data_IF_766073525862
#
_entry.id   IF_766073525862
#
_cell.length_a   1.000
_cell.length_b   1.000
_cell.length_c   1.000
_cell.angle_alpha   90.00
_cell.angle_beta   90.00
_cell.angle_gamma   90.00
#
_symmetry.space_group_name_H-M   'P 1'
#
loop_
_entity.id
_entity.type
_entity.pdbx_description
1 polymer ?
#
# COMPACT_ATOMS: atom_id res chain seq x y z
N UNK A 1 16.26 -12.62 -4.14
CA UNK A 1 15.61 -11.82 -5.41
C UNK A 1 14.20 -12.68 -5.85
N UNK A 2 13.90 -13.79 -6.05
CA UNK A 2 12.82 -14.63 -6.56
C UNK A 2 11.89 -14.66 -5.66
N UNK A 3 11.81 -14.14 -4.02
CA UNK A 3 10.44 -13.44 -3.49
C UNK A 3 10.27 -12.30 -3.97
N UNK A 4 11.16 -11.14 -4.50
CA UNK A 4 10.47 -9.81 -5.24
C UNK A 4 9.87 -10.05 -6.22
N UNK A 5 10.16 -11.01 -6.96
CA UNK A 5 9.71 -11.02 -8.40
C UNK A 5 8.38 -12.01 -7.80
N UNK A 6 7.99 -12.94 -7.37
CA UNK A 6 6.97 -13.59 -6.96
C UNK A 6 6.07 -12.50 -6.13
N UNK A 7 6.32 -11.46 -5.47
CA UNK A 7 5.12 -10.64 -4.71
C UNK A 7 4.40 -9.66 -5.58
N UNK A 8 5.44 -8.75 -6.81
CA UNK A 8 5.11 -8.19 -8.50
C UNK A 8 3.94 -8.92 -8.74
N UNK A 9 4.48 -10.38 -9.25
CA UNK A 9 3.42 -11.04 -9.98
C UNK A 9 2.06 -11.34 -9.30
N UNK A 10 2.29 -11.70 -8.01
CA UNK A 10 0.62 -11.64 -7.23
C UNK A 10 0.21 -10.90 -7.24
N UNK A 11 0.91 -9.30 -6.85
CA UNK A 11 0.03 -8.35 -7.28
C UNK A 11 -0.54 -7.77 -8.99
N UNK A 12 0.48 -8.31 -9.84
CA UNK A 12 -0.08 -8.01 -10.65
C UNK A 12 -1.03 -9.04 -11.32
N UNK A 13 -1.20 -10.23 -10.89
CA UNK A 13 -2.54 -11.20 -10.99
C UNK A 13 -3.50 -10.71 -10.47
N UNK A 14 -3.43 -10.16 -9.09
CA UNK A 14 -4.62 -9.52 -8.52
C UNK A 14 -5.42 -8.21 -9.36
N UNK A 15 -3.93 -7.73 -9.54
CA UNK A 15 -4.94 -5.95 -10.48
C UNK A 15 -5.63 -6.25 -11.50
N UNK A 16 -4.94 -7.50 -12.36
CA UNK A 16 -5.81 -7.95 -13.66
C UNK A 16 -6.88 -8.56 -13.29
N UNK A 17 -7.60 -9.59 -12.51
CA UNK A 17 -8.23 -9.73 -11.72
C UNK A 17 -8.40 -11.32 -12.09
N UNK A 18 -7.10 -11.93 -11.45
CA UNK A 18 -6.67 -12.88 -12.61
C UNK A 18 -6.06 -14.02 -11.10
N UNK A 19 -6.66 -14.69 -10.79
CA UNK A 19 -6.20 -16.00 -9.69
C UNK A 19 -5.12 -17.02 -9.93
N UNK A 20 -3.64 -16.66 -9.21
CA UNK A 20 -2.87 -17.91 -9.00
C UNK A 20 -2.25 -18.40 -8.36
N UNK A 21 -1.48 -19.80 -7.81
CA UNK A 21 -0.82 -20.69 -7.18
C UNK A 21 0.02 -20.83 -8.10
N UNK A 22 1.06 -20.61 -7.06
CA UNK A 22 2.55 -20.76 -7.62
C UNK A 22 3.33 -21.69 -6.27
N UNK A 23 4.16 -22.90 -6.65
CA UNK A 23 4.54 -24.11 -5.75
C UNK A 23 6.15 -23.55 -5.35
N UNK A 24 6.10 -23.38 -4.22
CA UNK A 24 7.67 -22.96 -3.39
C UNK A 24 8.71 -24.17 -3.79
N UNK A 25 9.68 -23.53 -4.06
CA UNK A 25 10.80 -24.63 -4.24
C UNK A 25 12.23 -23.42 -3.53
N UNK A 26 12.90 -23.96 -2.72
CA UNK A 26 14.24 -23.38 -2.73
C UNK A 26 14.54 -22.80 -1.35
N UNK A 27 16.17 -22.76 -1.18
CA UNK A 27 16.25 -21.74 0.04
C UNK A 27 15.65 -20.49 0.70
N UNK A 28 14.21 -19.71 0.42
CA UNK A 28 14.17 -18.57 0.44
C UNK A 28 12.51 -18.87 1.41
N UNK A 29 12.39 -20.46 1.47
CA UNK A 29 10.85 -20.71 1.69
C UNK A 29 10.01 -19.96 2.66
N UNK A 30 11.06 -19.41 4.00
CA UNK A 30 10.63 -18.85 4.84
C UNK A 30 9.76 -17.41 4.61
N UNK A 31 10.66 -16.70 4.09
CA UNK A 31 10.44 -15.06 3.33
C UNK A 31 9.38 -15.38 2.47
N UNK A 32 8.98 -15.90 1.78
CA UNK A 32 8.19 -16.50 0.54
C UNK A 32 6.97 -16.48 1.18
N UNK A 33 6.85 -18.04 2.23
CA UNK A 33 5.85 -18.24 2.95
C UNK A 33 5.26 -17.07 3.89
N UNK A 34 6.06 -16.28 4.63
CA UNK A 34 5.45 -14.82 5.29
C UNK A 34 4.88 -13.54 4.34
N UNK A 35 5.42 -13.56 3.19
CA UNK A 35 5.47 -12.36 2.02
C UNK A 35 4.33 -13.06 1.17
N UNK A 36 3.84 -14.10 1.15
CA UNK A 36 2.66 -14.66 0.80
C UNK A 36 1.45 -14.48 1.70
N UNK A 37 1.45 -15.00 2.98
CA UNK A 37 0.65 -14.83 4.17
C UNK A 37 0.06 -13.59 4.49
N UNK A 38 0.98 -12.81 4.28
CA UNK A 38 0.46 -10.69 4.61
C UNK A 38 0.23 -10.67 3.58
N UNK A 39 0.09 -11.36 2.13
CA UNK A 39 -0.38 -10.43 0.78
C UNK A 39 -1.81 -11.03 1.06
N UNK A 40 -2.06 -12.03 1.26
CA UNK A 40 -3.43 -12.88 1.79
C UNK A 40 -3.95 -12.19 2.29
N UNK A 41 -3.53 -11.92 3.64
CA UNK A 41 -4.56 -11.08 4.88
C UNK A 41 -4.75 -9.56 4.35
N UNK A 42 -3.80 -9.25 3.73
CA UNK A 42 -4.10 -7.43 3.32
C UNK A 42 -4.95 -7.21 2.13
N UNK A 43 -4.27 -8.53 1.31
CA UNK A 43 -5.69 -8.08 0.22
C UNK A 43 -6.90 -8.43 0.21
N UNK A 44 -7.31 -9.58 1.71
CA UNK A 44 -8.40 -10.30 1.49
C UNK A 44 -9.92 -9.54 1.22
N UNK A 45 -10.76 -9.68 0.46
CA UNK A 45 -11.87 -9.27 0.03
C UNK A 45 -11.69 -8.43 -0.76
N UNK A 46 -10.43 -7.69 -1.64
CA UNK A 46 -9.85 -6.63 -1.87
C UNK A 46 -10.60 -6.76 -3.73
N UNK A 47 -10.89 -5.89 -3.94
CA UNK A 47 -10.97 -5.92 -5.59
C UNK A 47 -10.46 -4.94 -6.14
N UNK A 48 -9.67 -5.09 -7.51
CA UNK A 48 -9.45 -3.86 -8.77
C UNK A 48 -10.08 -2.71 -8.52
N UNK A 49 -9.40 -1.96 -8.39
CA UNK A 49 -9.92 -0.33 -8.17
C UNK A 49 -9.22 0.73 -9.37
N UNK A 50 -9.53 1.62 -10.17
CA UNK A 50 -8.81 2.64 -10.53
C UNK A 50 -8.96 3.58 -9.38
N UNK A 51 -7.45 4.22 -9.17
CA UNK A 51 -7.25 5.53 -7.74
C UNK A 51 -6.55 6.54 -8.70
N UNK A 52 -7.06 7.14 -9.07
CA UNK A 52 -6.15 8.58 -9.38
C UNK A 52 -5.10 9.09 -8.81
N UNK A 53 -4.11 9.21 -9.11
CA UNK A 53 -2.48 9.23 -8.95
C UNK A 53 -1.78 10.12 -9.40
N UNK A 54 -1.03 11.10 -9.14
CA UNK A 54 0.19 11.79 -10.28
C UNK A 54 1.37 11.04 -9.27
N UNK A 55 2.60 10.63 -9.54
CA UNK A 55 3.80 9.72 -9.51
C UNK A 55 4.93 10.98 -10.29
N UNK A 56 5.85 12.04 -9.14
CA UNK A 56 6.61 11.98 -9.27
C UNK A 56 8.26 11.88 -9.25
N UNK A 57 8.77 10.81 -9.88
CA UNK A 57 9.80 10.94 -9.58
C UNK A 57 11.06 10.38 -10.58
N UNK A 58 12.23 10.17 -10.47
CA UNK A 58 13.40 9.86 -10.91
C UNK A 58 13.36 8.77 -11.73
N UNK A 59 12.47 7.38 -11.23
CA UNK A 59 12.09 6.08 -11.79
C UNK A 59 11.53 6.29 -12.73
N UNK A 60 11.73 5.62 -14.08
CA UNK A 60 10.92 5.88 -15.37
C UNK A 60 10.29 4.79 -15.56
N UNK A 61 9.87 3.72 -14.67
CA UNK A 61 9.36 2.13 -15.10
C UNK A 61 8.78 2.10 -13.71
N UNK A 62 7.32 2.89 -13.21
CA UNK A 62 6.95 2.75 -11.67
C UNK A 62 5.53 1.95 -12.00
N UNK A 63 5.12 0.52 -11.81
CA UNK A 63 4.21 0.01 -12.23
C UNK A 63 3.48 -0.06 -10.69
N UNK A 64 2.34 0.28 -10.54
CA UNK A 64 1.16 0.55 -9.80
C UNK A 64 -0.37 0.23 -9.87
N UNK A 65 -0.79 -0.10 -8.69
CA UNK A 65 -2.38 -1.14 -9.19
C UNK A 65 -2.75 -0.45 -7.86
N UNK A 66 -4.02 -0.43 -8.06
CA UNK A 66 -5.20 0.05 -7.15
C UNK A 66 -6.30 -0.55 -6.39
N UNK A 67 -6.61 -0.98 -5.13
CA UNK A 67 -7.58 -1.97 -4.74
C UNK A 67 -8.90 -0.96 -3.91
N UNK A 68 -9.67 -1.66 -4.05
CA UNK A 68 -10.95 -0.83 -3.07
C UNK A 68 -10.95 -2.30 -1.55
N UNK A 69 -10.94 -1.86 -0.46
CA UNK A 69 -11.72 -3.02 0.44
C UNK A 69 -13.50 -2.96 0.87
N UNK A 70 -13.86 -4.07 1.44
CA UNK A 70 -15.14 -3.55 2.25
C UNK A 70 -15.28 -2.54 2.87
N UNK A 71 -14.55 -2.27 3.60
CA UNK A 71 -14.41 -1.12 5.09
C UNK A 71 -14.73 0.35 3.98
N UNK A 72 -14.49 0.63 3.01
CA UNK A 72 -14.00 1.90 2.32
C UNK A 72 -12.74 1.85 2.32
N UNK A 73 -11.37 1.61 2.72
CA UNK A 73 -10.35 1.40 2.78
C UNK A 73 -9.99 1.21 1.26
N UNK A 74 -8.71 1.95 1.23
CA UNK A 74 -8.13 1.69 -0.29
C UNK A 74 -6.77 1.27 -0.19
N UNK A 75 -6.49 0.16 -0.86
CA UNK A 75 -4.92 -0.31 -1.14
C UNK A 75 -3.97 0.41 -2.43
N UNK A 76 -3.24 0.38 -2.65
CA UNK A 76 -2.10 1.18 -3.34
C UNK A 76 -0.65 0.42 -3.66
N UNK A 77 -0.76 -0.61 -4.80
CA UNK A 77 0.83 -0.89 -4.48
C UNK A 77 1.31 0.10 -5.69
N UNK A 78 2.63 0.02 -5.13
CA UNK A 78 3.68 0.26 -6.32
C UNK A 78 5.00 -0.22 -5.77
N UNK A 79 6.00 -0.18 -6.85
CA UNK A 79 7.44 -0.60 -7.18
C UNK A 79 7.85 -0.35 -8.89
N UNK A 80 9.18 0.02 -8.37
CA UNK A 80 10.25 0.04 -9.62
C UNK A 80 10.04 -0.90 -10.56
N UNK A 81 9.48 -1.02 -11.75
CA UNK A 81 9.76 -2.53 -12.75
C UNK A 81 10.92 -2.65 -13.29
N UNK A 82 11.79 -2.81 -12.08
CA UNK A 82 13.74 -2.98 -12.96
C UNK A 82 13.51 -4.12 -12.65
N UNK A 83 15.02 -4.89 -12.93
CA UNK A 83 15.86 -6.17 -12.14
C UNK A 83 16.00 -5.52 -11.20
N UNK A 84 15.80 -6.79 -10.03
CA UNK A 84 15.85 -6.85 -8.48
C UNK A 84 16.77 -6.92 -8.31
N UNK A 85 17.40 -5.71 -7.27
CA UNK A 85 18.90 -5.85 -6.59
C UNK A 85 19.02 -6.36 -5.42
N UNK A 86 20.05 -6.90 -4.30
CA UNK A 86 20.42 -7.83 -3.63
C UNK A 86 20.12 -6.86 -2.40
N UNK A 87 20.48 -5.30 -2.68
CA UNK A 87 20.26 -4.49 -1.40
C UNK A 87 19.53 -3.37 -2.74
N UNK A 88 18.80 -2.80 -1.91
CA UNK A 88 17.88 -1.43 -2.80
C UNK A 88 17.71 -0.47 -1.87
N UNK A 89 18.08 0.27 -1.96
CA UNK A 89 18.00 1.74 -1.68
C UNK A 89 16.93 2.31 -1.58
N UNK A 90 15.93 1.74 -2.74
CA UNK A 90 15.12 2.79 -3.05
C UNK A 90 14.99 3.84 -3.92
N UNK A 91 13.76 4.47 -4.34
CA UNK A 91 14.15 5.55 -5.40
C UNK A 91 12.84 6.84 -5.03
N UNK A 92 13.34 8.05 -4.78
CA UNK A 92 12.57 8.89 -3.98
C UNK A 92 11.42 8.89 -5.22
N UNK A 93 9.95 9.04 -4.85
CA UNK A 93 9.10 9.96 -5.07
C UNK A 93 7.70 10.71 -4.53
N UNK A 94 7.25 11.66 -5.11
CA UNK A 94 6.08 11.75 -4.43
C UNK A 94 4.78 11.40 -5.27
N UNK A 95 3.74 11.46 -4.14
CA UNK A 95 2.46 10.57 -4.70
C UNK A 95 1.50 11.91 -4.29
N UNK A 96 0.42 12.03 -5.31
CA UNK A 96 -0.31 12.97 -5.34
C UNK A 96 -1.67 12.01 -5.68
N UNK A 97 -2.51 11.94 -4.30
CA UNK A 97 -4.19 11.33 -4.47
C UNK A 97 -4.93 12.52 -4.43
N UNK A 98 -5.52 12.75 -5.56
CA UNK A 98 -7.25 13.61 -5.93
C UNK A 98 -7.86 13.15 -5.14
N UNK A 99 -8.91 13.88 -4.25
CA UNK A 99 -10.00 14.06 -3.69
C UNK A 99 -10.14 13.04 -2.46
N UNK A 100 -8.86 13.06 -1.81
CA UNK A 100 -8.94 12.14 -0.80
C UNK A 100 -8.03 12.35 0.27
N UNK A 101 -7.79 14.09 0.29
CA UNK A 101 -7.41 14.60 1.14
C UNK A 101 -7.51 14.35 2.99
N UNK A 102 -8.68 13.97 2.97
CA UNK A 102 -9.20 13.36 4.21
C UNK A 102 -8.76 12.21 4.96
N UNK A 103 -7.75 11.63 4.23
CA UNK A 103 -7.49 10.10 4.08
C UNK A 103 -6.63 10.30 5.04
N UNK A 104 -5.77 8.92 5.95
CA UNK A 104 -4.94 9.08 6.92
C UNK A 104 -4.14 7.85 5.49
N UNK A 105 -2.86 7.55 5.70
CA UNK A 105 -1.44 6.91 4.89
C UNK A 105 -1.12 5.93 5.77
N UNK A 106 -1.25 4.68 5.49
CA UNK A 106 -0.42 3.34 6.53
C UNK A 106 0.67 2.83 5.34
N UNK A 107 1.88 3.18 5.31
CA UNK A 107 2.66 2.04 4.49
C UNK A 107 3.05 0.91 4.53
N UNK A 108 2.93 -0.25 4.03
CA UNK A 108 2.53 -1.23 4.47
C UNK A 108 4.19 -2.01 3.49
N UNK A 109 5.32 -2.78 3.85
CA UNK A 109 5.99 -3.56 3.71
C UNK A 109 6.32 -5.03 3.49
N UNK A 110 5.15 -5.67 2.54
CA UNK A 110 5.07 -7.09 2.54
C UNK A 110 5.94 -8.02 2.61
N UNK A 111 7.35 -8.01 2.37
CA UNK A 111 8.28 -8.01 2.17
C UNK A 111 8.91 -8.38 3.63
N UNK A 112 9.22 -7.46 4.33
CA UNK A 112 9.72 -7.15 5.78
C UNK A 112 9.03 -7.63 6.52
N UNK A 113 7.33 -7.00 6.42
CA UNK A 113 6.40 -7.93 6.64
C UNK A 113 6.58 -6.23 7.72
N UNK A 114 6.58 -5.35 7.95
CA UNK A 114 5.82 -4.17 8.60
C UNK A 114 5.02 -3.44 8.32
N UNK A 115 4.43 -2.14 9.25
CA UNK A 115 3.51 -1.38 8.83
C UNK A 115 4.08 0.16 9.40
N UNK A 116 3.79 1.20 8.91
CA UNK A 116 4.16 2.43 9.27
C UNK A 116 3.03 3.30 8.86
N UNK A 117 2.93 4.55 9.97
CA UNK A 117 1.75 5.60 9.21
C UNK A 117 3.19 6.49 8.65
N UNK A 118 2.49 6.96 7.47
CA UNK A 118 3.25 8.12 6.37
C UNK A 118 2.87 9.54 7.45
N UNK A 119 3.67 10.46 6.69
CA UNK A 119 3.58 11.67 6.89
C UNK A 119 3.01 12.08 5.41
N UNK A 120 1.61 12.59 5.71
CA UNK A 120 0.83 12.99 4.44
C UNK A 120 0.31 14.82 4.30
N UNK A 121 0.60 15.30 3.74
CA UNK A 121 -0.05 17.00 3.81
C UNK A 121 -1.45 17.16 2.85
N UNK A 122 -2.16 17.44 2.98
CA UNK A 122 -3.46 18.05 2.54
C UNK A 122 -3.05 19.50 1.81
N UNK A 123 -2.63 19.42 0.32
CA UNK A 123 -2.61 20.60 -0.64
C UNK A 123 -3.44 20.51 -1.46
N UNK A 124 -4.77 21.60 -1.71
CA UNK A 124 -5.36 21.68 -3.24
C UNK A 124 -6.66 20.82 -2.81
N UNK A 125 -6.91 20.29 -2.21
CA UNK A 125 -8.23 19.01 -1.69
C UNK A 125 -6.99 17.57 -1.86
N UNK A 126 -5.96 17.79 -2.56
CA UNK A 126 -5.32 16.49 -2.84
C UNK A 126 -4.68 16.04 -1.31
N UNK A 127 -4.51 14.47 -1.27
CA UNK A 127 -3.38 14.05 -0.20
C UNK A 127 -2.21 13.73 -1.13
N UNK A 128 -1.15 14.61 -0.27
CA UNK A 128 0.46 14.50 -0.87
C UNK A 128 1.19 13.67 -0.12
N UNK A 129 1.82 12.63 -0.30
CA UNK A 129 2.95 11.93 -0.01
C UNK A 129 4.42 12.71 -0.40
N UNK A 130 5.36 12.95 0.34
CA UNK A 130 6.85 13.38 0.02
C UNK A 130 7.96 11.87 0.22
N UNK A 131 9.10 12.16 -0.72
CA UNK A 131 10.01 11.44 -0.21
C UNK A 131 9.53 9.76 0.25
N UNK A 132 8.37 9.72 -0.78
CA UNK A 132 8.20 7.81 -0.72
C UNK A 132 9.77 7.19 -0.92
N UNK A 133 10.21 6.01 -0.30
CA UNK A 133 11.50 5.37 -0.83
C UNK A 133 10.59 4.37 -1.78
N UNK A 134 10.30 4.49 -3.11
CA UNK A 134 10.13 3.17 -3.83
C UNK A 134 10.97 2.04 -4.15
N UNK A 135 10.73 0.70 -4.21
CA UNK A 135 11.62 -0.35 -3.83
C UNK A 135 11.05 -1.01 -5.49
N UNK A 136 12.31 -1.42 -5.44
CA UNK A 136 12.08 -2.97 -6.68
C UNK A 136 11.24 -3.98 -6.34
N UNK A 137 10.28 -4.08 -5.13
CA UNK A 137 9.39 -4.83 -4.87
C UNK A 137 8.18 -3.95 -4.44
N UNK A 138 6.72 -4.43 -4.23
CA UNK A 138 5.71 -3.97 -4.17
C UNK A 138 6.01 -2.96 -2.54
N UNK A 139 5.83 -2.19 -2.27
CA UNK A 139 5.03 -1.34 -1.03
C UNK A 139 3.84 -1.16 -1.02
N UNK A 140 2.74 -1.46 -0.42
CA UNK A 140 1.13 -1.59 -0.60
C UNK A 140 0.82 0.00 0.40
N UNK A 141 0.21 0.68 0.24
CA UNK A 141 -0.34 2.15 0.66
C UNK A 141 -1.71 1.85 1.27
N UNK A 142 -2.20 1.67 2.87
CA UNK A 142 -3.47 1.51 3.03
C UNK A 142 -3.67 3.19 2.94
N UNK A 143 -5.14 3.55 2.48
CA UNK A 143 -5.98 4.64 2.53
C UNK A 143 -6.78 4.80 3.55
N UNK A 144 -7.34 5.48 4.55
CA UNK A 144 -8.09 5.58 5.45
C UNK A 144 -8.73 6.40 5.46
N UNK A 145 -10.25 6.44 5.46
CA UNK A 145 -10.91 7.89 5.48
C UNK A 145 -11.00 8.04 7.22
N UNK A 146 -10.74 9.25 6.92
CA UNK A 146 -10.77 10.04 8.56
C UNK A 146 -11.66 10.04 9.16
N UNK A 147 -11.98 8.78 10.22
CA UNK A 147 -13.60 8.69 10.90
C UNK A 147 -13.24 9.63 11.92
N UNK A 148 -14.45 10.42 11.88
CA UNK A 148 -15.03 11.19 13.28
C UNK A 148 -16.02 10.43 14.23
N UNK A 149 -15.60 10.24 15.30
CA UNK A 149 -16.34 9.44 16.66
C UNK A 149 -16.82 10.60 16.99
N UNK A 150 -17.78 10.55 17.27
CA UNK A 150 -18.62 11.90 17.91
C UNK A 150 -18.95 11.30 19.51
N UNK A 151 -18.32 11.71 20.57
CA UNK A 151 -18.07 11.29 21.67
C UNK A 151 -19.33 12.52 22.70
N UNK A 152 -20.35 11.85 23.03
CA UNK A 152 -21.64 12.54 23.83
C UNK A 152 -20.70 12.77 25.00
N UNK A 153 -21.19 14.07 25.57
CA UNK A 153 -20.61 14.58 26.65
C UNK A 153 -21.61 14.80 27.46
N UNK A 154 -21.38 14.05 28.57
CA UNK A 154 -21.92 13.56 30.33
C UNK A 154 -21.25 15.26 30.62
N UNK A 155 -22.62 15.83 31.06
CA UNK A 155 -22.54 16.81 31.86
C UNK A 155 -23.47 16.30 33.26
N UNK A 156 -22.40 16.62 33.92
CA UNK A 156 -22.82 16.21 35.33
C UNK A 156 -23.79 17.45 36.00
N UNK A 157 -24.65 17.01 36.07
CA UNK A 157 -26.01 18.30 36.84
C UNK A 157 -25.06 18.71 37.85
N UNK A 158 -25.86 19.66 38.40
CA UNK A 158 -25.42 20.23 39.50
C UNK A 158 -25.89 19.92 40.80
N UNK A 159 -24.75 19.67 41.84
CA UNK A 159 -25.93 19.15 43.54
C UNK A 159 -26.88 20.18 43.59
N UNK A 160 -28.14 19.72 44.03
CA UNK A 160 -29.53 20.56 44.81
C UNK A 160 -29.47 20.73 46.04
#
# INVERSE_FOLDING_TARGET
MAVKYQTRFFIIYLGMDIGVSWPIEGTTMALSYRTKANLNTLMNGSRPASIPVGIASEAENIASYGFSLPDGDRLFALWVDGAAADYDTGISATLTFPGVSDNTVTGIDVYEGYEQQLVASEEDGNLVIRDLLVKDYPIILRLSPTRYVFLPIVSKAPPR
#
